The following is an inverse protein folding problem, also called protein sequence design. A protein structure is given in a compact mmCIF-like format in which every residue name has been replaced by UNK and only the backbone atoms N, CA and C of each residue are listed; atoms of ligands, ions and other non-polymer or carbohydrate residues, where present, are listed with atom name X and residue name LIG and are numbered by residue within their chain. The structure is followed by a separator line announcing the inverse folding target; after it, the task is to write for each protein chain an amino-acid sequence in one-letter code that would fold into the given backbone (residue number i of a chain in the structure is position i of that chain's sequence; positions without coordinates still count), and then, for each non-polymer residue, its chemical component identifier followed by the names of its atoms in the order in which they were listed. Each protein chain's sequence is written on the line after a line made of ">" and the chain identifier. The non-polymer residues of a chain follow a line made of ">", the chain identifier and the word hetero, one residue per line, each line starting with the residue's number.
data_IF_759523513038
#
_entry.id   IF_759523513038
#
_cell.length_a   1.000
_cell.length_b   1.000
_cell.length_c   1.000
_cell.angle_alpha   90.00
_cell.angle_beta   90.00
_cell.angle_gamma   90.00
#
_symmetry.space_group_name_H-M   'P 1'
#
loop_
_entity.id
_entity.type
_entity.pdbx_description
1 polymer ?
#
# COMPACT_ATOMS: atom_id res chain seq x y z
N UNK A 1 -98.93 -20.96 -13.02
CA UNK A 1 -98.66 -21.22 -12.21
C UNK A 1 -97.37 -20.30 -11.60
N UNK A 2 -97.05 -19.90 -10.79
CA UNK A 2 -96.04 -19.24 -9.88
C UNK A 2 -94.90 -18.80 -10.32
N UNK A 3 -95.35 -17.16 -9.76
CA UNK A 3 -94.42 -16.33 -9.45
C UNK A 3 -92.90 -17.05 -9.10
N UNK A 4 -91.37 -16.08 -9.22
CA UNK A 4 -90.99 -15.20 -8.57
C UNK A 4 -89.74 -14.31 -8.56
N UNK A 5 -90.08 -12.99 -8.51
CA UNK A 5 -88.56 -12.11 -8.60
C UNK A 5 -87.68 -12.45 -7.64
N UNK A 6 -86.65 -11.77 -8.31
CA UNK A 6 -85.49 -11.17 -6.77
C UNK A 6 -84.39 -10.41 -8.09
N UNK A 7 -84.18 -9.03 -7.68
CA UNK A 7 -83.28 -7.84 -8.37
C UNK A 7 -81.96 -7.62 -7.27
N UNK A 8 -80.77 -7.34 -7.87
CA UNK A 8 -79.67 -7.05 -7.30
C UNK A 8 -79.13 -5.75 -8.72
N UNK A 9 -79.04 -4.17 -8.10
CA UNK A 9 -78.02 -3.42 -7.57
C UNK A 9 -76.85 -2.68 -8.70
N UNK A 10 -77.03 -1.69 -9.23
CA UNK A 10 -76.07 -1.20 -9.99
C UNK A 10 -75.21 -0.32 -9.07
N UNK A 11 -73.63 -0.30 -9.16
CA UNK A 11 -72.84 -0.05 -8.50
C UNK A 11 -72.46 1.21 -9.18
N UNK A 12 -72.57 2.44 -9.13
CA UNK A 12 -71.54 3.38 -9.66
C UNK A 12 -70.25 3.78 -9.14
N UNK A 13 -69.48 3.44 -9.82
CA UNK A 13 -67.91 3.71 -9.61
C UNK A 13 -67.43 5.33 -9.73
N UNK A 14 -67.51 5.82 -8.80
CA UNK A 14 -66.71 7.16 -8.87
C UNK A 14 -65.42 7.20 -9.09
N UNK A 15 -64.53 7.22 -10.18
CA UNK A 15 -63.24 7.89 -9.93
C UNK A 15 -62.78 8.81 -9.85
N UNK A 16 -62.15 8.54 -8.72
CA UNK A 16 -61.31 9.89 -8.26
C UNK A 16 -60.07 10.32 -8.69
N UNK A 17 -59.66 11.19 -9.43
CA UNK A 17 -58.54 11.34 -9.77
C UNK A 17 -57.59 11.23 -9.38
N UNK A 18 -56.63 10.86 -8.83
CA UNK A 18 -55.04 11.17 -8.40
C UNK A 18 -54.41 11.40 -9.20
N UNK A 19 -53.71 12.75 -9.67
CA UNK A 19 -53.11 12.73 -10.57
C UNK A 19 -51.37 12.07 -9.71
N UNK A 20 -51.28 10.93 -10.47
CA UNK A 20 -49.71 10.46 -10.78
C UNK A 20 -48.70 11.30 -11.60
N UNK A 21 -48.04 12.32 -10.59
CA UNK A 21 -46.97 13.07 -10.37
C UNK A 21 -45.95 11.54 -10.97
N UNK A 22 -45.59 11.84 -12.28
CA UNK A 22 -44.46 10.52 -12.51
C UNK A 22 -42.88 11.50 -12.31
N UNK A 23 -42.20 11.35 -11.31
CA UNK A 23 -40.85 11.92 -11.01
C UNK A 23 -40.08 11.91 -12.53
N UNK A 24 -39.59 13.11 -13.29
CA UNK A 24 -39.55 13.09 -14.41
C UNK A 24 -37.96 12.68 -14.02
N UNK A 25 -36.97 11.63 -14.73
CA UNK A 25 -35.91 11.47 -14.82
C UNK A 25 -34.83 12.04 -15.17
N UNK A 26 -34.01 12.69 -14.18
CA UNK A 26 -32.81 13.83 -14.18
C UNK A 26 -32.28 12.85 -15.41
N UNK A 27 -32.23 13.81 -16.41
CA UNK A 27 -30.83 13.45 -17.87
C UNK A 27 -29.44 13.20 -17.14
N UNK A 28 -29.49 12.36 -17.42
CA UNK A 28 -27.96 12.18 -17.32
C UNK A 28 -27.00 12.94 -17.35
N UNK A 29 -26.46 13.91 -16.95
CA UNK A 29 -25.63 15.00 -17.29
C UNK A 29 -24.41 13.94 -18.48
N UNK A 30 -23.58 15.41 -19.21
CA UNK A 30 -22.20 14.23 -20.11
C UNK A 30 -21.72 14.14 -19.30
N UNK A 31 -21.16 12.30 -19.56
CA UNK A 31 -20.57 11.53 -19.00
C UNK A 31 -18.65 12.15 -18.97
N UNK A 32 -18.35 12.77 -17.58
CA UNK A 32 -17.62 13.52 -17.42
C UNK A 32 -16.12 12.00 -17.48
N UNK A 33 -15.41 12.08 -18.90
CA UNK A 33 -14.11 11.26 -18.62
C UNK A 33 -13.31 11.24 -17.89
N UNK A 34 -12.89 10.81 -17.14
CA UNK A 34 -11.86 10.22 -16.39
C UNK A 34 -10.22 10.95 -17.05
N UNK A 35 -9.60 12.04 -16.73
CA UNK A 35 -8.37 12.06 -16.94
C UNK A 35 -7.22 10.94 -16.31
N UNK A 36 -6.77 10.61 -17.63
CA UNK A 36 -5.50 9.77 -17.65
C UNK A 36 -4.15 10.38 -15.97
N UNK A 37 -3.92 9.39 -15.31
CA UNK A 37 -2.71 10.28 -14.21
C UNK A 37 -1.83 10.63 -14.48
N UNK A 38 -1.42 10.61 -16.14
CA UNK A 38 -0.39 11.33 -16.75
C UNK A 38 -0.57 13.23 -16.48
N UNK A 39 -1.71 13.09 -16.55
CA UNK A 39 -2.77 14.53 -16.71
C UNK A 39 -2.18 15.53 -15.11
N UNK A 40 -1.71 14.65 -14.77
CA UNK A 40 -1.45 15.47 -12.85
C UNK A 40 -0.17 15.75 -12.52
N UNK A 41 0.27 16.52 -11.70
CA UNK A 41 1.65 16.77 -11.25
C UNK A 41 1.87 15.55 -10.24
N UNK A 42 3.20 14.74 -10.45
CA UNK A 42 3.65 14.21 -9.20
C UNK A 42 3.67 14.51 -7.79
N UNK A 43 3.59 15.66 -7.34
CA UNK A 43 4.03 16.83 -6.17
C UNK A 43 3.36 15.65 -5.00
N UNK A 44 1.81 15.05 -4.80
CA UNK A 44 1.45 14.28 -4.11
C UNK A 44 2.30 13.27 -3.62
N UNK A 45 2.68 12.37 -4.59
CA UNK A 45 3.50 11.12 -4.70
C UNK A 45 4.65 11.71 -3.97
N UNK A 46 5.36 12.79 -4.47
CA UNK A 46 6.52 13.19 -3.66
C UNK A 46 6.80 13.50 -2.52
N UNK A 47 5.87 14.44 -2.52
CA UNK A 47 5.70 14.57 -0.50
C UNK A 47 5.30 13.09 0.40
N UNK A 48 4.62 12.35 -0.05
CA UNK A 48 4.40 11.59 0.98
C UNK A 48 5.62 10.57 0.95
N UNK A 49 6.32 9.95 -0.57
CA UNK A 49 8.30 9.54 -0.23
C UNK A 49 8.90 10.09 0.67
N UNK A 50 8.81 11.25 0.41
CA UNK A 50 10.02 12.07 1.59
C UNK A 50 9.21 12.08 2.96
N UNK A 51 8.27 12.03 3.09
CA UNK A 51 7.42 11.94 4.56
C UNK A 51 7.74 10.28 4.70
N UNK A 52 7.64 9.38 4.69
CA UNK A 52 7.80 7.59 4.36
C UNK A 52 9.65 7.88 4.76
N UNK A 53 10.50 8.26 4.08
CA UNK A 53 11.69 7.79 4.02
C UNK A 53 12.12 8.87 5.82
N UNK A 54 11.53 9.96 5.99
CA UNK A 54 11.40 11.11 7.41
C UNK A 54 11.18 9.59 8.37
N UNK A 55 9.91 9.19 8.34
CA UNK A 55 9.42 8.28 9.24
C UNK A 55 10.33 6.61 9.35
N UNK A 56 11.18 6.57 8.24
CA UNK A 56 11.96 5.24 8.19
C UNK A 56 12.66 5.68 9.76
N UNK A 57 13.57 6.60 9.22
CA UNK A 57 14.58 7.42 10.57
C UNK A 57 14.26 7.74 11.74
N UNK A 58 12.63 8.09 12.10
CA UNK A 58 12.50 8.28 12.75
C UNK A 58 11.16 7.36 13.82
N UNK A 59 11.44 6.57 13.57
CA UNK A 59 10.43 5.50 13.78
C UNK A 59 11.40 4.29 14.37
N UNK A 60 10.98 3.71 15.62
CA UNK A 60 12.17 2.87 16.01
C UNK A 60 11.56 1.66 15.48
N UNK A 61 12.27 0.68 15.45
CA UNK A 61 12.51 -0.45 14.52
C UNK A 61 12.86 -0.76 13.00
N UNK A 62 12.88 0.24 12.27
CA UNK A 62 12.95 0.59 10.81
C UNK A 62 14.22 -0.01 11.15
N UNK A 63 15.31 -1.22 10.82
CA UNK A 63 16.19 -1.59 10.12
C UNK A 63 16.03 -1.30 8.40
N UNK A 64 17.86 -1.81 7.91
CA UNK A 64 17.48 -1.41 6.69
C UNK A 64 16.46 -2.58 6.13
N UNK A 65 16.15 -4.15 6.05
CA UNK A 65 15.20 -5.01 6.11
C UNK A 65 14.06 -4.51 5.91
N UNK A 66 13.70 -4.15 7.64
CA UNK A 66 11.84 -3.87 7.21
C UNK A 66 11.96 -2.74 7.02
N UNK A 67 12.67 -1.48 6.46
CA UNK A 67 12.42 -0.06 6.04
C UNK A 67 12.32 -0.41 4.20
N UNK A 68 13.02 -0.84 3.56
CA UNK A 68 12.82 -1.77 2.32
C UNK A 68 11.42 -2.67 1.98
N UNK A 69 11.00 -3.40 3.25
CA UNK A 69 9.82 -3.96 3.17
C UNK A 69 8.66 -2.92 3.24
N UNK A 70 8.55 -1.45 3.78
CA UNK A 70 7.88 -0.70 4.39
C UNK A 70 7.49 -0.16 2.76
N UNK A 71 8.54 0.48 2.40
CA UNK A 71 8.33 1.16 0.68
C UNK A 71 8.08 0.40 -0.25
N UNK A 72 8.62 -1.06 -0.19
CA UNK A 72 8.12 -1.95 -1.17
C UNK A 72 6.43 -1.90 -1.41
N UNK A 73 5.84 -2.20 0.06
CA UNK A 73 4.34 -2.48 -0.35
C UNK A 73 3.90 -0.64 0.13
N UNK A 74 4.42 0.42 0.46
CA UNK A 74 3.92 1.59 0.29
C UNK A 74 3.83 1.87 -1.24
N UNK A 75 4.90 1.44 -2.06
CA UNK A 75 5.13 1.78 -3.63
C UNK A 75 3.90 0.98 -4.26
N UNK A 76 3.94 -0.24 -4.24
CA UNK A 76 2.72 -1.41 -4.71
C UNK A 76 1.42 -0.71 -4.15
N UNK A 77 0.87 -1.00 -3.13
CA UNK A 77 -0.09 0.12 -2.86
C UNK A 77 -0.79 1.46 -3.38
N UNK A 78 0.32 2.32 -3.62
CA UNK A 78 0.25 4.05 -4.68
C UNK A 78 0.11 2.92 -6.02
N UNK A 79 1.25 2.25 -6.66
CA UNK A 79 0.90 1.62 -7.91
C UNK A 79 -0.44 1.19 -8.56
N UNK A 80 -0.75 0.12 -7.42
CA UNK A 80 -2.03 -0.18 -7.55
C UNK A 80 -3.43 0.36 -7.38
N UNK A 81 -3.31 1.32 -7.13
CA UNK A 81 -4.30 2.30 -6.87
C UNK A 81 -4.85 3.36 -8.36
N UNK A 82 -3.27 3.48 -8.66
CA UNK A 82 -3.41 4.70 -9.92
C UNK A 82 -3.59 3.84 -11.31
N UNK A 83 -2.72 2.40 -11.06
CA UNK A 83 -2.57 2.10 -12.30
C UNK A 83 -4.03 1.79 -13.08
N UNK A 84 -5.19 1.58 -12.65
CA UNK A 84 -6.40 1.64 -13.73
C UNK A 84 -6.56 3.51 -14.60
N UNK A 85 -5.96 4.17 -14.22
CA UNK A 85 -5.45 5.69 -14.82
C UNK A 85 -4.25 5.85 -15.46
N UNK A 86 -3.51 4.52 -15.94
CA UNK A 86 -2.34 4.83 -16.23
C UNK A 86 -2.00 3.95 -17.77
N UNK A 87 -3.07 4.21 -19.12
CA UNK A 87 -3.04 3.55 -20.41
C UNK A 87 -1.41 3.06 -20.78
N UNK A 88 -1.66 1.91 -20.93
CA UNK A 88 -0.05 1.58 -21.65
C UNK A 88 0.60 0.39 -20.01
N UNK A 89 -0.14 0.58 -18.94
CA UNK A 89 0.37 -0.02 -17.85
C UNK A 89 -0.49 -1.39 -17.22
N UNK A 90 0.15 -2.28 -16.49
CA UNK A 90 -0.66 -3.27 -15.80
C UNK A 90 -0.40 -3.43 -14.69
N UNK A 91 -1.99 -3.92 -14.06
CA UNK A 91 -1.65 -4.36 -12.58
C UNK A 91 -0.68 -5.56 -12.27
N UNK A 92 0.16 -5.97 -11.06
CA UNK A 92 0.62 -6.88 -10.63
C UNK A 92 0.39 -7.58 -10.33
N UNK A 93 -1.04 -7.24 -9.83
CA UNK A 93 -2.02 -9.02 -9.52
C UNK A 93 -2.03 -9.77 -10.50
N UNK A 94 -1.56 -11.41 -10.40
CA UNK A 94 -1.12 -12.09 -11.40
C UNK A 94 0.68 -12.52 -11.32
N UNK A 95 1.07 -11.30 -11.09
CA UNK A 95 2.14 -11.07 -11.44
C UNK A 95 3.28 -11.46 -10.13
N UNK A 96 2.97 -10.40 -9.30
CA UNK A 96 3.69 -10.80 -8.16
C UNK A 96 3.34 -12.55 -7.06
N UNK A 97 4.27 -12.92 -6.08
CA UNK A 97 3.98 -14.19 -5.65
C UNK A 97 2.35 -14.44 -5.01
N UNK A 98 1.87 -15.08 -5.06
CA UNK A 98 0.51 -15.15 -3.96
C UNK A 98 -0.44 -13.85 -4.34
N UNK A 99 -0.40 -12.49 -4.69
CA UNK A 99 -0.71 -11.80 -5.37
C UNK A 99 -1.77 -12.20 -6.46
N UNK A 100 -2.99 -12.83 -6.20
CA UNK A 100 -3.80 -13.24 -7.11
C UNK A 100 -4.76 -12.15 -7.69
N UNK A 101 -5.83 -11.38 -6.75
CA UNK A 101 -6.75 -10.45 -7.02
C UNK A 101 -6.42 -9.10 -6.55
N UNK A 102 -7.12 -8.40 -6.72
CA UNK A 102 -7.62 -6.45 -5.88
C UNK A 102 -8.69 -6.28 -6.22
N UNK A 103 -8.68 -5.20 -5.37
CA UNK A 103 -10.41 -4.43 -5.72
C UNK A 103 -9.86 -3.54 -7.11
N UNK A 104 -11.21 -3.34 -8.02
CA UNK A 104 -11.29 -3.12 -9.36
C UNK A 104 -11.25 -1.77 -9.66
N UNK A 105 -11.24 -0.61 -9.98
CA UNK A 105 -11.72 0.58 -10.08
C UNK A 105 -13.48 0.23 -10.96
N UNK A 106 -14.32 0.97 -10.96
CA UNK A 106 -15.53 0.71 -11.41
C UNK A 106 -15.92 1.71 -12.87
N UNK A 107 -15.93 1.03 -13.79
CA UNK A 107 -15.48 1.87 -15.19
C UNK A 107 -16.22 3.49 -15.50
N UNK A 108 -17.54 2.99 -15.09
CA UNK A 108 -18.38 3.98 -15.14
C UNK A 108 -18.36 5.44 -14.07
N UNK A 109 -17.12 5.51 -12.99
CA UNK A 109 -17.31 6.07 -11.80
C UNK A 109 -16.02 6.40 -12.29
N UNK A 110 -15.72 8.11 -12.64
CA UNK A 110 -14.50 8.68 -12.39
C UNK A 110 -13.93 8.88 -11.39
N UNK A 111 -12.75 8.91 -11.16
CA UNK A 111 -11.58 8.77 -10.01
C UNK A 111 -10.58 10.07 -10.59
N UNK A 112 -10.45 10.65 -9.35
CA UNK A 112 -9.36 11.81 -9.06
C UNK A 112 -8.31 10.92 -8.72
N UNK A 113 -7.34 10.62 -9.45
CA UNK A 113 -6.17 10.27 -9.32
C UNK A 113 -4.90 10.59 -8.19
N UNK A 114 -4.93 11.62 -7.87
CA UNK A 114 -4.23 12.46 -6.87
C UNK A 114 -4.97 12.11 -5.35
N UNK A 115 -6.18 12.40 -5.79
CA UNK A 115 -7.38 12.16 -3.73
C UNK A 115 -6.99 10.17 -4.12
N UNK A 116 -7.12 9.59 -5.28
CA UNK A 116 -6.36 7.76 -4.85
C UNK A 116 -5.00 8.17 -4.29
N UNK A 117 -4.36 8.59 -4.84
CA UNK A 117 -3.01 7.90 -4.69
C UNK A 117 -2.71 9.08 -2.76
N UNK A 118 -3.45 10.00 -2.43
CA UNK A 118 -3.11 10.57 -1.41
C UNK A 118 -3.48 9.61 -0.28
N UNK A 119 -5.13 9.55 -0.60
CA UNK A 119 -5.69 7.95 0.53
C UNK A 119 -4.64 7.00 0.52
N UNK A 120 -4.45 6.25 -0.42
CA UNK A 120 -3.65 4.92 -0.65
C UNK A 120 -2.58 4.76 0.19
N UNK A 121 -1.59 6.19 -0.08
CA UNK A 121 -0.35 6.42 0.47
C UNK A 121 -0.58 6.66 2.21
N UNK A 122 -1.46 7.56 2.52
CA UNK A 122 -1.66 7.74 3.80
C UNK A 122 -2.32 6.70 4.83
N UNK A 123 -3.10 5.64 4.02
CA UNK A 123 -3.66 4.83 4.56
C UNK A 123 -2.36 3.68 4.95
N UNK A 124 -1.98 3.54 3.87
CA UNK A 124 -0.48 2.46 3.75
C UNK A 124 0.53 2.65 4.60
N UNK A 125 0.98 4.06 4.70
CA UNK A 125 2.42 4.73 5.72
C UNK A 125 1.55 4.58 7.02
N UNK A 126 0.15 4.99 7.44
CA UNK A 126 -0.02 4.44 8.61
C UNK A 126 -0.25 3.01 8.96
N UNK A 127 -0.64 2.30 8.43
CA UNK A 127 -0.49 0.52 8.73
C UNK A 127 0.83 0.34 8.45
N UNK A 128 2.18 1.21 7.51
CA UNK A 128 3.33 0.25 7.58
C UNK A 128 4.37 0.73 9.05
N UNK A 129 3.65 2.40 9.93
CA UNK A 129 3.89 2.67 10.84
C UNK A 129 3.94 2.49 11.96
N UNK A 130 3.23 1.16 12.67
CA UNK A 130 2.41 1.33 13.50
C UNK A 130 2.84 2.49 15.34
N UNK A 131 4.31 2.25 14.83
CA UNK A 131 5.39 2.47 16.17
C UNK A 131 5.68 4.07 16.04
N UNK A 132 5.10 4.57 14.80
CA UNK A 132 5.54 5.69 14.79
C UNK A 132 4.68 7.00 16.25
N UNK A 133 5.55 7.46 16.09
CA UNK A 133 5.63 8.89 17.25
C UNK A 133 3.94 9.23 17.47
N UNK A 134 3.36 10.26 18.21
CA UNK A 134 2.53 10.61 17.93
C UNK A 134 2.19 12.01 17.19
N UNK A 135 3.51 12.53 17.20
CA UNK A 135 3.64 13.88 16.60
C UNK A 135 3.92 13.22 15.07
N UNK A 136 4.39 11.88 14.64
CA UNK A 136 5.15 11.66 13.36
C UNK A 136 3.56 10.97 12.65
N UNK A 137 2.07 10.26 13.41
CA UNK A 137 1.15 10.15 13.19
C UNK A 137 0.35 11.86 12.84
N UNK A 138 0.15 12.57 13.50
CA UNK A 138 -0.29 13.96 12.99
C UNK A 138 1.07 14.16 11.95
N UNK A 139 2.05 14.34 11.60
CA UNK A 139 2.41 14.75 10.44
C UNK A 139 1.41 14.08 8.85
N UNK A 140 1.42 12.68 8.69
CA UNK A 140 1.08 11.95 8.41
C UNK A 140 -0.56 12.09 7.80
N UNK A 141 -1.31 13.04 8.77
CA UNK A 141 -2.48 13.68 9.26
C UNK A 141 -2.84 14.76 8.18
N UNK A 142 -1.81 15.53 8.76
CA UNK A 142 -1.12 16.95 8.57
C UNK A 142 -1.42 16.99 6.99
N UNK A 143 -0.36 16.03 6.70
CA UNK A 143 0.14 16.25 4.70
C UNK A 143 -1.10 14.90 4.60
N UNK A 144 -1.97 14.72 4.17
CA UNK A 144 -2.86 14.14 3.75
C UNK A 144 -4.14 15.00 3.50
N UNK A 145 -4.55 15.80 4.62
CA UNK A 145 -5.31 16.82 4.45
C UNK A 145 -4.91 18.59 3.95
N UNK A 146 -3.40 18.02 3.75
CA UNK A 146 -3.06 19.60 3.26
C UNK A 146 -2.82 19.51 1.66
N UNK A 147 -2.76 17.83 0.55
CA UNK A 147 -2.93 17.89 -0.57
C UNK A 147 -3.69 19.28 -1.30
N UNK A 148 -4.87 18.89 -1.17
CA UNK A 148 -5.70 20.01 -1.80
C UNK A 148 -5.34 21.65 -1.95
N UNK A 149 -4.93 21.79 -1.00
CA UNK A 149 -4.38 23.42 -0.39
C UNK A 149 -2.72 23.45 -1.26
N UNK A 150 -1.75 22.62 -0.86
CA UNK A 150 -0.45 22.42 -1.28
C UNK A 150 -0.54 22.62 -3.02
N UNK A 151 -1.42 21.80 -3.51
CA UNK A 151 -1.77 21.67 -5.10
C UNK A 151 -3.04 22.02 -5.61
N UNK A 152 -3.43 23.43 -5.63
CA UNK A 152 -4.55 23.76 -5.97
C UNK A 152 -4.78 23.58 -7.60
N UNK A 153 -4.12 23.38 -8.36
CA UNK A 153 -3.80 23.46 -9.95
C UNK A 153 -4.77 21.64 -9.73
N UNK A 154 -4.13 20.75 -9.06
CA UNK A 154 -4.54 19.26 -9.85
C UNK A 154 -5.91 19.23 -8.86
N UNK A 155 -6.45 19.67 -7.66
CA UNK A 155 -7.62 20.20 -7.11
C UNK A 155 -9.34 20.80 -7.35
N UNK A 156 -8.96 21.41 -8.92
CA UNK A 156 -9.54 21.93 -9.02
C UNK A 156 -11.36 21.95 -8.69
N UNK A 157 -11.78 22.75 -7.55
CA UNK A 157 -12.99 22.23 -7.06
C UNK A 157 -14.87 22.11 -8.00
N UNK A 158 -13.90 22.78 -9.02
CA UNK A 158 -15.27 22.92 -10.57
C UNK A 158 -15.07 21.48 -11.01
N UNK A 159 -14.25 20.68 -11.03
CA UNK A 159 -14.18 18.95 -11.71
C UNK A 159 -13.83 17.96 -10.65
N UNK A 160 -12.98 18.40 -9.41
CA UNK A 160 -13.26 17.47 -8.22
C UNK A 160 -14.40 17.85 -7.55
N UNK A 161 -15.73 17.00 -8.02
CA UNK A 161 -16.62 17.41 -6.67
C UNK A 161 -16.47 16.76 -5.63
N UNK A 162 -17.10 16.93 -4.55
CA UNK A 162 -17.46 15.96 -3.09
C UNK A 162 -17.60 14.41 -3.41
N UNK A 163 -18.72 14.23 -4.32
CA UNK A 163 -18.66 12.48 -5.19
C UNK A 163 -17.13 12.28 -5.56
N UNK A 164 -17.35 12.90 -5.99
CA UNK A 164 -15.71 12.05 -7.12
C UNK A 164 -14.65 12.22 -5.98
N UNK A 165 -14.29 13.03 -5.10
CA UNK A 165 -13.39 13.04 -3.69
C UNK A 165 -13.75 11.90 -2.80
N UNK A 166 -14.68 11.54 -2.70
CA UNK A 166 -15.15 10.73 -1.67
C UNK A 166 -15.13 9.09 -2.30
N UNK A 167 -15.31 9.24 -3.30
CA UNK A 167 -15.32 7.74 -4.12
C UNK A 167 -13.58 7.45 -4.34
N UNK A 168 -12.47 8.32 -4.71
CA UNK A 168 -11.47 8.36 -4.83
C UNK A 168 -10.97 8.24 -3.85
N UNK A 169 -11.01 8.83 -2.43
CA UNK A 169 -10.51 8.66 -1.20
C UNK A 169 -10.60 7.05 -0.67
N UNK A 170 -12.18 6.42 -0.89
CA UNK A 170 -12.44 5.12 -0.78
C UNK A 170 -12.34 4.29 -1.19
N UNK A 171 -11.05 4.22 -2.76
CA UNK A 171 -11.32 3.48 -3.59
C UNK A 171 -9.26 3.35 -2.98
N UNK A 172 -8.74 4.59 -3.00
CA UNK A 172 -7.45 4.44 -2.35
C UNK A 172 -7.51 3.48 -0.98
N UNK A 173 -7.99 4.06 -0.13
CA UNK A 173 -7.97 2.92 1.12
C UNK A 173 -8.38 1.65 1.14
N UNK A 174 -9.39 1.35 0.08
CA UNK A 174 -9.80 -0.15 -0.10
C UNK A 174 -8.55 -1.52 -0.23
N UNK A 175 -7.81 -0.26 -1.50
CA UNK A 175 -6.52 -0.57 -2.20
C UNK A 175 -5.13 -1.00 -1.54
N UNK A 176 -4.99 -0.25 -0.32
CA UNK A 176 -4.15 0.43 0.07
C UNK A 176 -4.33 -0.95 1.37
N UNK A 177 -5.84 -0.94 2.04
CA UNK A 177 -5.78 -2.03 3.08
C UNK A 177 -5.75 -3.86 2.40
N UNK A 178 -6.28 -3.64 1.00
CA UNK A 178 -6.02 -4.63 0.67
C UNK A 178 -4.73 -5.41 0.26
N UNK A 179 -3.86 -4.46 -0.13
CA UNK A 179 -2.35 -4.97 -0.36
C UNK A 179 -1.50 -5.12 1.34
N UNK A 180 -2.53 -4.17 2.06
CA UNK A 180 -1.70 -4.81 3.72
C UNK A 180 -2.80 -6.14 4.12
N UNK A 181 -3.28 -6.41 3.96
CA UNK A 181 -4.10 -7.76 3.98
C UNK A 181 -2.52 -8.93 3.42
N UNK A 182 -2.47 -8.87 2.28
CA UNK A 182 -1.47 -9.49 1.28
C UNK A 182 -0.05 -9.17 2.00
N UNK A 183 0.24 -8.29 2.41
CA UNK A 183 1.62 -7.99 2.93
C UNK A 183 1.81 -8.50 4.45
N UNK A 184 0.65 -8.88 4.93
CA UNK A 184 0.61 -9.48 6.30
C UNK A 184 0.79 -11.19 6.57
N UNK A 185 0.90 -11.64 5.20
CA UNK A 185 0.96 -13.09 4.97
C UNK A 185 2.31 -13.13 4.42
N UNK A 186 3.72 -12.08 4.25
CA UNK A 186 4.93 -12.29 3.53
C UNK A 186 5.83 -12.66 4.90
N UNK A 187 5.39 -13.22 5.88
CA UNK A 187 6.03 -13.42 7.14
C UNK A 187 6.98 -12.21 7.75
N UNK A 188 7.02 -11.41 7.05
CA UNK A 188 8.07 -9.96 7.83
C UNK A 188 6.87 -9.31 8.92
N UNK A 189 5.83 -9.64 8.47
CA UNK A 189 5.03 -8.31 9.39
C UNK A 189 5.15 -8.17 10.71
N UNK A 190 5.52 -7.14 11.48
CA UNK A 190 6.53 -6.97 12.91
C UNK A 190 7.48 -6.86 13.19
N UNK A 191 8.31 -7.21 11.96
CA UNK A 191 9.85 -7.46 11.55
C UNK A 191 10.56 -6.29 12.49
N UNK A 192 9.72 -5.47 12.71
CA UNK A 192 10.29 -3.70 13.49
C UNK A 192 9.81 -4.59 14.87
N UNK A 193 9.30 -5.26 15.66
CA UNK A 193 8.78 -5.67 16.92
C UNK A 193 10.21 -6.61 17.22
N UNK A 194 10.17 -6.32 18.56
CA UNK A 194 11.68 -7.37 19.22
C UNK A 194 10.98 -8.74 18.92
N UNK A 195 9.68 -9.47 19.34
CA UNK A 195 9.54 -10.78 18.86
C UNK A 195 10.42 -11.15 17.48
N UNK A 196 10.12 -10.19 16.41
CA UNK A 196 10.16 -11.09 15.14
C UNK A 196 12.06 -10.41 14.65
N UNK A 197 12.37 -9.51 15.75
CA UNK A 197 13.01 -8.89 14.86
C UNK A 197 15.13 -9.28 15.58
N UNK A 198 14.91 -9.72 16.43
CA UNK A 198 16.24 -10.45 17.29
C UNK A 198 15.99 -12.01 17.15
N UNK A 199 15.03 -12.54 17.56
CA UNK A 199 14.13 -13.92 17.91
C UNK A 199 15.00 -14.93 18.70
N UNK A 200 15.15 -14.74 19.69
CA UNK A 200 15.57 -15.07 21.04
C UNK A 200 16.05 -16.33 21.20
N UNK A 201 15.64 -17.35 20.35
CA UNK A 201 16.29 -18.93 19.72
C UNK A 201 17.22 -18.98 19.00
N UNK A 202 17.66 -17.64 18.13
CA UNK A 202 18.94 -18.15 17.39
C UNK A 202 19.84 -17.81 18.32
N UNK A 203 20.30 -18.76 17.58
CA UNK A 203 22.01 -19.27 18.31
C UNK A 203 23.02 -18.65 17.14
N UNK A 204 23.57 -17.76 16.87
CA UNK A 204 25.00 -17.17 15.94
C UNK A 204 25.77 -19.11 15.73
N UNK A 205 26.34 -19.41 15.14
CA UNK A 205 27.25 -20.18 14.50
C UNK A 205 28.63 -19.50 15.56
N UNK A 206 29.23 -20.53 16.37
CA UNK A 206 30.08 -20.09 17.43
C UNK A 206 31.84 -20.61 16.24
N UNK A 207 32.65 -19.88 16.73
CA UNK A 207 34.09 -20.73 16.59
C UNK A 207 34.56 -19.79 15.57
N UNK A 208 36.10 -19.90 14.98
CA UNK A 208 36.74 -19.34 14.58
C UNK A 208 36.21 -18.79 12.76
N UNK A 209 36.33 -17.92 12.37
CA UNK A 209 35.75 -17.55 10.81
C UNK A 209 33.75 -17.84 10.71
N UNK A 210 33.22 -17.43 11.81
CA UNK A 210 32.15 -17.41 11.94
C UNK A 210 31.35 -15.94 12.63
N UNK A 211 30.28 -15.21 12.38
CA UNK A 211 29.95 -14.22 12.76
C UNK A 211 30.42 -14.62 14.22
N UNK A 212 30.49 -12.78 15.20
CA UNK A 212 30.55 -12.81 16.41
C UNK A 212 29.91 -11.23 16.06
N UNK A 213 28.85 -11.02 17.62
CA UNK A 213 28.82 -9.70 17.99
C UNK A 213 29.94 -8.80 18.45
N UNK A 214 29.92 -7.60 17.45
CA UNK A 214 30.87 -6.32 17.68
C UNK A 214 30.97 -5.43 18.58
N UNK A 215 31.78 -5.26 18.99
CA UNK A 215 31.31 -3.47 20.21
C UNK A 215 30.86 -2.70 19.10
N UNK A 216 30.42 -1.42 19.64
CA UNK A 216 30.54 -0.85 21.46
C UNK A 216 28.89 -1.95 22.06
N UNK A 217 28.02 -2.00 21.06
CA UNK A 217 26.73 -2.72 21.52
C UNK A 217 26.98 -3.92 21.60
N UNK A 218 27.49 -4.73 21.21
CA UNK A 218 27.34 -6.64 20.71
C UNK A 218 26.11 -6.65 20.53
N UNK A 219 25.37 -6.20 19.62
CA UNK A 219 23.98 -6.09 19.66
C UNK A 219 23.49 -7.64 18.45
N UNK A 220 22.62 -8.24 19.18
CA UNK A 220 22.45 -9.35 18.03
C UNK A 220 22.50 -9.61 17.03
N UNK A 221 22.23 -10.78 16.46
CA UNK A 221 22.13 -10.83 14.91
C UNK A 221 20.94 -10.08 14.50
N UNK A 222 20.50 -9.58 13.96
CA UNK A 222 19.19 -9.21 13.23
C UNK A 222 18.56 -9.64 12.01
N UNK A 223 17.32 -9.84 12.55
CA UNK A 223 16.13 -10.69 11.54
C UNK A 223 16.89 -11.95 10.86
N UNK A 224 17.75 -13.11 11.99
CA UNK A 224 18.47 -14.09 11.11
C UNK A 224 17.18 -14.94 10.33
N UNK A 225 16.25 -15.14 10.10
CA UNK A 225 16.00 -15.77 9.23
C UNK A 225 14.61 -14.78 7.88
N UNK A 226 15.12 -13.20 8.23
CA UNK A 226 14.73 -12.60 6.76
C UNK A 226 14.44 -13.30 5.45
N UNK A 227 15.75 -14.16 5.24
CA UNK A 227 15.67 -14.91 3.82
C UNK A 227 14.35 -16.06 3.81
N UNK A 228 13.69 -15.55 4.72
CA UNK A 228 12.56 -16.93 4.85
C UNK A 228 11.19 -16.22 4.39
N UNK A 229 10.99 -14.91 4.13
CA UNK A 229 9.75 -14.04 3.81
C UNK A 229 9.53 -14.46 2.56
N UNK A 230 8.20 -13.84 2.08
CA UNK A 230 7.95 -14.30 0.64
C UNK A 230 8.74 -13.41 -0.03
N UNK A 231 9.35 -13.23 -0.93
CA UNK A 231 9.69 -12.50 -2.16
C UNK A 231 8.76 -11.66 -3.01
N UNK A 232 8.54 -10.75 -3.29
CA UNK A 232 8.04 -10.37 -4.22
C UNK A 232 7.99 -10.72 -5.95
N UNK A 233 8.69 -10.93 -6.55
CA UNK A 233 9.02 -11.46 -8.12
C UNK A 233 9.71 -12.58 -7.75
N UNK A 234 10.95 -12.96 -6.79
CA UNK A 234 11.79 -13.54 -6.98
C UNK A 234 10.64 -15.24 -6.44
N UNK A 235 10.97 -16.60 -7.81
CA UNK A 235 10.16 -17.56 -6.52
C UNK A 235 10.33 -18.06 -5.52
N UNK A 236 11.62 -17.74 -5.36
CA UNK A 236 12.21 -18.59 -3.33
C UNK A 236 13.33 -17.24 -3.48
N UNK A 237 13.62 -17.12 -1.97
CA UNK A 237 14.61 -16.48 -1.34
C UNK A 237 15.97 -16.73 -2.24
N UNK A 238 16.23 -18.08 -2.58
CA UNK A 238 17.58 -18.74 -2.95
C UNK A 238 17.25 -18.60 -4.62
N UNK A 239 16.80 -18.31 -5.55
CA UNK A 239 16.76 -17.99 -6.98
C UNK A 239 17.83 -17.23 -7.65
N UNK A 240 18.07 -16.37 -6.48
CA UNK A 240 19.90 -15.44 -7.35
C UNK A 240 21.16 -15.62 -6.15
N UNK A 241 21.37 -16.65 -5.50
CA UNK A 241 22.49 -16.54 -4.95
C UNK A 241 24.07 -15.97 -5.13
N UNK A 242 24.67 -15.56 -4.21
CA UNK A 242 25.64 -15.05 -4.49
C UNK A 242 26.78 -16.01 -4.39
N UNK A 243 27.89 -15.65 -5.31
CA UNK A 243 29.31 -16.55 -5.09
C UNK A 243 29.71 -16.70 -3.67
N UNK A 244 30.12 -17.89 -3.11
CA UNK A 244 30.43 -17.98 -1.83
C UNK A 244 31.48 -16.78 -1.61
N UNK A 245 32.13 -16.62 -0.26
CA UNK A 245 32.99 -15.46 -0.15
C UNK A 245 34.20 -16.76 -0.30
N UNK A 246 35.62 -15.83 0.28
CA UNK A 246 36.52 -16.66 0.25
C UNK A 246 36.41 -17.39 1.71
N UNK A 247 36.89 -18.76 1.60
CA UNK A 247 37.33 -19.49 2.54
C UNK A 247 38.19 -19.04 4.13
N UNK A 248 37.66 -18.54 5.27
CA UNK A 248 38.32 -18.22 6.02
C UNK A 248 39.62 -18.75 6.04
N UNK A 249 40.67 -17.82 6.72
CA UNK A 249 42.15 -18.64 6.75
C UNK A 249 43.03 -17.08 7.18
N UNK A 250 44.07 -17.36 8.69
CA UNK A 250 44.35 -16.62 8.63
C UNK A 250 46.43 -16.64 8.08
N UNK A 251 46.47 -17.59 6.90
CA UNK A 251 47.28 -17.11 6.14
C UNK A 251 47.65 -15.97 5.18
N UNK A 252 49.01 -15.43 5.36
CA UNK A 252 49.28 -13.91 4.80
C UNK A 252 48.55 -14.21 3.11
N UNK A 253 48.65 -15.33 2.64
CA UNK A 253 48.85 -15.41 0.86
C UNK A 253 47.36 -15.76 0.78
N UNK A 254 46.66 -16.04 1.18
CA UNK A 254 44.93 -16.48 1.26
C UNK A 254 44.75 -15.43 0.95
N UNK A 255 43.26 -15.77 0.21
CA UNK A 255 42.08 -14.56 -0.33
C UNK A 255 41.86 -14.04 0.87
N UNK A 256 41.43 -14.38 2.02
CA UNK A 256 40.61 -14.27 2.85
C UNK A 256 42.04 -12.83 3.40
N UNK A 257 42.61 -13.09 4.12
CA UNK A 257 43.80 -12.35 4.58
C UNK A 257 43.79 -11.60 3.73
N UNK A 258 44.29 -11.23 2.72
CA UNK A 258 44.11 -10.27 1.55
C UNK A 258 43.15 -8.88 1.45
N UNK A 259 41.88 -9.45 1.49
CA UNK A 259 40.56 -9.35 1.58
C UNK A 259 40.42 -8.58 3.17
N UNK A 260 40.73 -9.33 4.15
CA UNK A 260 41.12 -8.06 5.35
C UNK A 260 42.08 -7.23 5.50
N UNK A 261 42.92 -7.58 4.78
CA UNK A 261 44.31 -6.38 5.01
C UNK A 261 43.75 -5.21 4.06
N UNK A 262 43.35 -5.53 3.32
CA UNK A 262 43.34 -4.10 2.58
C UNK A 262 41.87 -3.43 3.76
N UNK A 263 40.85 -4.14 4.11
CA UNK A 263 40.05 -3.07 5.18
C UNK A 263 41.13 -2.79 5.66
N UNK A 264 41.86 -3.27 6.35
CA UNK A 264 42.87 -2.28 7.41
C UNK A 264 43.29 -1.45 7.07
N UNK A 265 44.09 -1.45 6.18
CA UNK A 265 44.84 -0.16 5.31
C UNK A 265 44.55 0.66 4.85
N UNK A 266 43.25 0.78 4.56
CA UNK A 266 41.87 1.87 3.83
C UNK A 266 41.20 2.57 5.40
N UNK A 267 41.60 1.87 6.36
CA UNK A 267 40.65 1.99 7.64
C UNK A 267 41.95 3.19 8.85
N UNK A 268 42.80 2.69 8.44
CA UNK A 268 44.43 3.45 9.23
C UNK A 268 45.15 4.64 8.07
#
# INVERSE_FOLDING_TARGET
>A
MKFTTKPLLAALLLASGLGLHVPTAAQPGPAVSAKPASAYGSGVVYDWMYLDLQLIQQTPGFSPPVAARALGYIGLALYESVVPGMPGYQSLAGQLNELSSLPWAQPDEPLHWPTVANAAMATMSAMMFPTASAENKARMQTLERSMPLKYPQDFDPGTVTPDISNRSETFGKLMAMAIMTWARTDGGHEGWGPIRRSQANYVPPSGTGKWSATPPAFAPALLPYWGQNRPMVLRTAADCPAPPPPAYSEEMGSAFYKEGLEVYKIST
#
